data_IF_428110096365
#
_entry.id   IF_428110096365
#
_cell.length_a   1.000
_cell.length_b   1.000
_cell.length_c   1.000
_cell.angle_alpha   90.00
_cell.angle_beta   90.00
_cell.angle_gamma   90.00
#
_symmetry.space_group_name_H-M   'P 1'
#
loop_
_entity.id
_entity.type
_entity.pdbx_description
1 polymer ?
#
# COMPACT_ATOMS: atom_id res chain seq x y z
N UNK A 1 -34.79 3.79 -14.83
CA UNK A 1 -34.17 4.65 -13.92
C UNK A 1 -32.77 4.58 -14.29
N UNK A 2 -31.78 3.15 -14.08
CA UNK A 2 -30.52 3.30 -13.93
C UNK A 2 -30.64 3.41 -15.39
N UNK A 3 -31.32 2.56 -16.47
CA UNK A 3 -31.31 2.34 -18.03
C UNK A 3 -31.31 3.58 -18.77
N UNK A 4 -31.46 4.56 -18.23
CA UNK A 4 -31.31 5.92 -18.59
C UNK A 4 -29.88 6.76 -18.72
N UNK A 5 -29.18 6.44 -18.20
CA UNK A 5 -27.84 6.41 -17.96
C UNK A 5 -27.04 5.54 -19.32
N UNK A 6 -27.42 4.67 -19.84
CA UNK A 6 -27.01 4.21 -21.16
C UNK A 6 -26.67 5.02 -21.90
N UNK A 7 -25.45 4.98 -22.39
CA UNK A 7 -24.61 5.43 -23.85
C UNK A 7 -23.98 7.10 -23.07
N UNK A 8 -24.15 6.80 -21.89
CA UNK A 8 -23.95 8.99 -20.99
C UNK A 8 -22.87 7.79 -19.95
N UNK A 9 -22.64 6.97 -19.50
CA UNK A 9 -21.94 6.48 -18.27
C UNK A 9 -20.51 6.88 -18.41
N UNK A 10 -19.67 7.05 -19.31
CA UNK A 10 -18.15 7.78 -19.21
C UNK A 10 -18.35 8.91 -18.81
N UNK A 11 -19.34 9.75 -19.10
CA UNK A 11 -19.13 11.38 -19.06
C UNK A 11 -20.03 11.56 -17.73
N UNK A 12 -20.46 10.47 -17.39
CA UNK A 12 -21.05 10.57 -15.91
C UNK A 12 -19.95 10.04 -14.61
N UNK A 13 -19.01 8.93 -15.00
CA UNK A 13 -18.07 8.94 -14.53
C UNK A 13 -17.00 10.13 -14.27
N UNK A 14 -16.76 10.60 -15.09
CA UNK A 14 -16.06 11.88 -14.96
C UNK A 14 -16.99 13.02 -14.83
N UNK A 15 -17.77 13.12 -14.36
CA UNK A 15 -18.45 14.56 -13.86
C UNK A 15 -18.28 14.32 -12.13
N UNK A 16 -18.26 15.71 -11.51
CA UNK A 16 -18.46 15.83 -10.27
C UNK A 16 -19.67 15.06 -9.28
N UNK A 17 -20.66 15.05 -9.87
CA UNK A 17 -21.87 14.73 -9.48
C UNK A 17 -22.52 13.47 -9.53
N UNK A 18 -21.73 12.96 -11.28
CA UNK A 18 -22.79 11.73 -11.55
C UNK A 18 -21.20 10.71 -11.43
N UNK A 19 -20.15 10.62 -11.08
CA UNK A 19 -19.65 9.82 -10.33
C UNK A 19 -20.59 8.94 -9.27
N UNK A 20 -20.69 9.60 -8.11
CA UNK A 20 -21.55 9.39 -6.98
C UNK A 20 -22.80 8.72 -7.20
N UNK A 21 -23.71 8.74 -8.55
CA UNK A 21 -24.59 8.18 -9.20
C UNK A 21 -23.90 6.58 -9.48
N UNK A 22 -23.04 6.84 -9.88
CA UNK A 22 -22.57 5.28 -10.64
C UNK A 22 -22.09 4.46 -9.45
N UNK A 23 -21.59 5.29 -8.67
CA UNK A 23 -21.25 4.67 -7.40
C UNK A 23 -22.25 3.86 -6.50
N UNK A 24 -23.13 4.56 -6.47
CA UNK A 24 -24.71 3.77 -5.95
C UNK A 24 -25.38 2.99 -6.44
N UNK A 25 -25.00 3.31 -8.16
CA UNK A 25 -25.32 2.00 -8.59
C UNK A 25 -25.11 0.59 -8.60
N UNK A 26 -23.31 0.62 -8.27
CA UNK A 26 -22.46 -0.17 -8.09
C UNK A 26 -23.01 -0.65 -6.78
N UNK A 27 -23.26 0.14 -5.75
CA UNK A 27 -23.79 -0.11 -4.64
C UNK A 27 -24.83 -1.32 -4.21
N UNK A 28 -26.10 -0.39 -4.68
CA UNK A 28 -27.18 -0.97 -4.93
C UNK A 28 -27.68 -1.59 -5.21
N UNK A 29 -27.22 -1.79 -6.33
CA UNK A 29 -28.34 -2.88 -7.33
C UNK A 29 -27.77 -3.91 -8.01
N UNK A 30 -28.14 -4.66 -8.05
CA UNK A 30 -27.67 -6.00 -8.58
C UNK A 30 -26.84 -5.98 -10.14
N UNK A 31 -25.70 -6.80 -9.76
CA UNK A 31 -24.43 -6.85 -10.68
C UNK A 31 -25.06 -7.01 -12.08
N UNK A 32 -26.05 -7.88 -12.55
CA UNK A 32 -27.10 -8.50 -13.41
C UNK A 32 -27.71 -7.14 -14.04
N UNK A 33 -27.61 -6.37 -13.44
CA UNK A 33 -28.91 -5.22 -14.21
C UNK A 33 -28.03 -3.61 -14.46
N UNK A 34 -26.95 -4.24 -13.95
CA UNK A 34 -25.88 -2.66 -14.21
C UNK A 34 -24.62 -3.36 -15.05
N UNK A 35 -24.64 -4.80 -15.58
CA UNK A 35 -23.55 -5.29 -16.98
C UNK A 35 -23.18 -3.98 -17.90
N UNK A 36 -24.18 -2.98 -18.57
CA UNK A 36 -23.81 -2.47 -19.29
C UNK A 36 -23.03 -1.00 -19.08
N UNK A 37 -23.76 -0.71 -17.38
CA UNK A 37 -22.05 0.26 -16.90
C UNK A 37 -21.35 -0.50 -17.02
N UNK A 38 -21.02 -1.25 -16.36
CA UNK A 38 -19.66 -2.20 -15.84
C UNK A 38 -18.71 -2.60 -17.25
N UNK A 39 -19.39 -3.42 -18.51
CA UNK A 39 -18.71 -3.15 -19.52
C UNK A 39 -18.35 -2.19 -20.08
N UNK A 40 -18.92 -0.88 -19.58
CA UNK A 40 -18.31 0.39 -20.24
C UNK A 40 -16.62 0.59 -19.95
N UNK A 41 -16.41 -0.01 -18.82
CA UNK A 41 -15.58 0.42 -18.03
C UNK A 41 -13.84 -0.43 -18.20
N UNK A 42 -13.82 -1.81 -19.03
CA UNK A 42 -13.66 -2.73 -19.87
C UNK A 42 -12.46 -1.59 -20.50
N UNK A 43 -11.06 -2.16 -20.86
CA UNK A 43 -10.13 -1.45 -21.44
C UNK A 43 -10.35 0.16 -21.19
N UNK A 44 -10.42 0.47 -20.24
CA UNK A 44 -10.39 1.85 -19.73
C UNK A 44 -10.00 2.17 -18.55
N UNK A 45 -10.24 0.95 -17.37
CA UNK A 45 -9.79 0.29 -16.01
C UNK A 45 -8.35 1.25 -15.09
N UNK A 46 -7.52 1.40 -16.02
CA UNK A 46 -6.42 1.67 -15.51
C UNK A 46 -6.75 3.55 -15.78
N UNK A 47 -7.27 3.87 -17.11
CA UNK A 47 -7.73 4.96 -17.07
C UNK A 47 -8.38 6.20 -16.19
N UNK A 48 -9.39 5.26 -16.04
CA UNK A 48 -10.32 5.41 -14.99
C UNK A 48 -9.76 5.55 -13.22
N UNK A 49 -8.60 4.56 -13.09
CA UNK A 49 -7.65 4.14 -11.76
C UNK A 49 -7.17 5.53 -11.51
N UNK A 50 -6.91 6.32 -13.08
CA UNK A 50 -5.87 7.54 -12.75
C UNK A 50 -6.81 8.94 -12.78
N UNK A 51 -8.04 9.04 -12.43
CA UNK A 51 -9.07 10.06 -12.58
C UNK A 51 -9.68 10.24 -11.00
N UNK A 52 -9.83 11.56 -10.91
CA UNK A 52 -9.97 11.47 -9.25
C UNK A 52 -11.41 11.26 -9.06
N UNK A 53 -12.30 11.16 -10.05
CA UNK A 53 -12.98 10.56 -9.22
C UNK A 53 -13.45 8.76 -9.83
N UNK A 54 -12.94 8.28 -11.06
CA UNK A 54 -13.04 6.65 -11.79
C UNK A 54 -12.66 6.08 -10.59
N UNK A 55 -11.43 6.75 -9.88
CA UNK A 55 -10.87 5.54 -9.30
C UNK A 55 -11.42 5.39 -7.79
N UNK A 56 -12.68 5.83 -7.63
CA UNK A 56 -13.66 5.61 -6.41
C UNK A 56 -14.93 4.91 -7.33
N UNK A 57 -15.15 5.07 -8.75
CA UNK A 57 -15.56 4.10 -9.14
C UNK A 57 -15.49 2.59 -9.30
N UNK A 58 -13.62 2.43 -9.84
CA UNK A 58 -13.21 1.11 -9.51
C UNK A 58 -13.49 0.96 -8.69
N UNK A 59 -13.07 1.36 -7.44
CA UNK A 59 -12.68 1.03 -6.00
C UNK A 59 -13.96 -0.21 -5.84
N UNK A 60 -15.14 0.78 -6.08
CA UNK A 60 -16.89 0.07 -5.90
C UNK A 60 -16.85 -0.96 -7.13
N UNK A 61 -16.51 -1.14 -7.78
CA UNK A 61 -16.53 -2.40 -9.03
C UNK A 61 -15.84 -3.08 -8.50
N UNK A 62 -14.48 -3.08 -7.53
CA UNK A 62 -13.75 -4.23 -6.51
C UNK A 62 -14.57 -4.75 -5.28
N UNK A 63 -15.03 -3.91 -5.21
CA UNK A 63 -15.88 -3.93 -3.99
C UNK A 63 -17.35 -4.71 -3.65
N UNK A 64 -18.23 -4.80 -4.94
CA UNK A 64 -19.34 -5.01 -4.86
C UNK A 64 -19.75 -5.91 -5.96
N UNK A 65 -19.07 -5.94 -6.82
CA UNK A 65 -19.20 -6.64 -8.28
C UNK A 65 -18.79 -8.07 -8.18
N UNK A 66 -19.44 -9.59 -8.07
CA UNK A 66 -18.67 -10.51 -7.58
C UNK A 66 -18.97 -11.44 -9.00
N UNK A 67 -18.95 -10.60 -10.06
CA UNK A 67 -18.93 -11.37 -11.17
C UNK A 67 -17.67 -12.06 -12.12
N UNK A 68 -17.25 -13.35 -11.93
CA UNK A 68 -15.94 -13.51 -12.02
C UNK A 68 -15.34 -13.25 -13.20
N UNK A 69 -16.19 -12.78 -14.89
CA UNK A 69 -15.62 -12.36 -15.91
C UNK A 69 -15.49 -10.67 -15.51
N UNK A 70 -16.45 -10.15 -14.38
CA UNK A 70 -16.25 -8.52 -14.31
C UNK A 70 -14.82 -8.48 -13.26
N UNK A 71 -14.81 -9.16 -12.29
CA UNK A 71 -13.42 -9.67 -11.77
C UNK A 71 -12.43 -9.93 -11.96
N UNK A 72 -11.89 -10.77 -12.95
CA UNK A 72 -10.99 -11.34 -13.66
C UNK A 72 -10.40 -9.69 -14.89
N UNK A 73 -11.24 -8.93 -15.61
CA UNK A 73 -11.19 -8.30 -16.54
C UNK A 73 -10.60 -7.20 -16.16
N UNK A 74 -11.09 -6.58 -14.52
CA UNK A 74 -10.89 -5.38 -13.88
C UNK A 74 -9.18 -5.40 -13.50
N UNK A 75 -8.96 -7.20 -12.99
CA UNK A 75 -7.40 -7.23 -12.33
C UNK A 75 -6.58 -7.36 -13.48
N UNK A 76 -6.85 -7.84 -14.53
CA UNK A 76 -5.66 -8.16 -15.64
C UNK A 76 -5.11 -6.43 -16.08
N UNK A 77 -6.37 -5.72 -15.91
CA UNK A 77 -5.83 -4.22 -17.16
C UNK A 77 -5.18 -3.85 -15.35
N UNK A 78 -5.52 -4.20 -13.82
CA UNK A 78 -4.56 -3.31 -12.93
C UNK A 78 -3.47 -4.42 -12.84
N UNK A 79 -3.36 -5.12 -12.87
CA UNK A 79 -2.32 -5.94 -12.30
C UNK A 79 -1.35 -5.90 -13.67
N UNK A 80 -1.64 -5.34 -15.03
CA UNK A 80 -0.67 -5.19 -16.41
C UNK A 80 -0.29 -3.78 -15.83
N UNK A 81 -0.58 -2.64 -15.18
CA UNK A 81 -0.28 -1.49 -14.92
C UNK A 81 -0.07 -0.86 -13.18
N UNK A 82 0.39 -1.88 -12.41
CA UNK A 82 0.96 -2.11 -11.19
C UNK A 82 1.77 -0.91 -10.83
N UNK A 83 2.73 -0.73 -11.37
CA UNK A 83 3.75 -0.05 -11.69
C UNK A 83 3.60 1.50 -11.48
N UNK A 84 3.20 1.54 -12.47
CA UNK A 84 2.36 2.85 -12.84
C UNK A 84 1.03 3.74 -12.34
N UNK A 85 0.18 2.44 -11.65
CA UNK A 85 -0.64 2.71 -10.72
C UNK A 85 -0.45 3.17 -9.18
N UNK A 86 0.54 2.35 -8.65
CA UNK A 86 1.21 3.05 -7.52
C UNK A 86 1.50 4.25 -7.17
N UNK A 87 2.28 4.77 -8.29
CA UNK A 87 2.70 5.95 -8.14
C UNK A 87 1.98 7.38 -8.31
N UNK A 88 0.41 6.93 -9.24
CA UNK A 88 0.06 8.02 -9.48
C UNK A 88 -0.77 8.53 -8.28
N UNK A 89 -1.12 9.49 -8.47
CA UNK A 89 -2.01 10.45 -6.84
C UNK A 89 -3.60 9.75 -6.63
N UNK A 90 -4.04 9.40 -7.65
CA UNK A 90 -5.58 8.81 -7.34
C UNK A 90 -5.03 7.17 -7.72
N UNK A 91 -4.59 6.83 -8.48
CA UNK A 91 -4.33 4.88 -9.06
C UNK A 91 -3.73 4.35 -7.65
N UNK A 92 -2.68 4.96 -7.01
CA UNK A 92 -2.42 3.90 -5.44
C UNK A 92 -3.34 3.95 -4.60
N UNK A 93 -4.68 4.77 -4.46
CA UNK A 93 -5.56 4.32 -3.81
C UNK A 93 -6.43 2.51 -4.43
N UNK A 94 -6.16 2.44 -5.60
CA UNK A 94 -6.81 1.19 -6.13
C UNK A 94 -5.96 0.47 -5.96
N UNK A 95 -4.31 0.60 -5.68
CA UNK A 95 -3.38 -0.90 -5.61
C UNK A 95 -3.41 -1.05 -4.07
N UNK A 96 -3.66 0.48 -3.24
CA UNK A 96 -3.63 -0.12 -1.92
C UNK A 96 -4.42 -0.91 -1.38
N UNK A 97 -6.53 -0.70 -2.43
CA UNK A 97 -7.24 -1.63 -2.44
C UNK A 97 -6.99 -3.14 -2.82
N UNK A 98 -6.40 -3.20 -3.68
CA UNK A 98 -6.26 -4.43 -4.34
C UNK A 98 -5.26 -5.08 -2.95
N UNK A 99 -4.20 -4.65 -2.16
CA UNK A 99 -3.32 -5.31 -1.49
C UNK A 99 -4.45 -5.34 0.15
N UNK A 100 -5.19 -4.92 0.07
CA UNK A 100 -6.17 -4.76 1.21
C UNK A 100 -6.88 -6.01 1.31
N UNK A 101 -8.10 -6.09 0.37
CA UNK A 101 -8.54 -6.56 0.19
C UNK A 101 -8.93 -7.63 -0.87
N UNK A 102 -7.66 -7.90 -1.90
CA UNK A 102 -7.80 -8.54 -3.02
C UNK A 102 -7.20 -9.96 -2.45
N UNK A 103 -7.57 -10.88 -3.74
CA UNK A 103 -6.51 -12.07 -3.38
C UNK A 103 -5.51 -12.37 -2.65
N UNK A 104 -5.11 -13.48 -2.54
CA UNK A 104 -3.94 -13.72 -1.69
C UNK A 104 -2.77 -13.45 -2.98
N UNK A 105 -3.39 -14.49 -4.24
CA UNK A 105 -2.15 -14.32 -5.48
C UNK A 105 -2.51 -13.37 -6.35
N UNK A 106 -3.43 -11.80 -6.01
CA UNK A 106 -3.36 -10.66 -6.76
C UNK A 106 -2.97 -9.87 -6.00
N UNK A 107 -2.36 -9.73 -4.64
CA UNK A 107 -1.56 -9.20 -3.82
C UNK A 107 -0.07 -9.78 -3.75
N UNK A 108 0.13 -11.24 -3.95
CA UNK A 108 1.41 -11.90 -4.25
C UNK A 108 1.93 -11.00 -5.69
N UNK A 109 1.18 -11.14 -6.66
CA UNK A 109 1.60 -10.31 -7.90
C UNK A 109 1.61 -9.08 -7.65
N UNK A 110 1.32 -8.33 -6.84
CA UNK A 110 1.28 -6.79 -7.17
C UNK A 110 2.54 -6.68 -6.26
N UNK A 111 2.96 -7.22 -5.17
CA UNK A 111 4.03 -7.25 -4.53
C UNK A 111 5.81 -7.78 -5.29
N UNK A 112 5.04 -8.96 -5.58
CA UNK A 112 6.34 -9.17 -6.85
C UNK A 112 7.00 -8.59 -7.85
N UNK A 113 5.72 -7.37 -8.82
CA UNK A 113 5.95 -6.46 -9.51
C UNK A 113 6.98 -5.16 -8.81
N UNK A 114 6.20 -5.06 -7.65
CA UNK A 114 7.37 -3.95 -6.81
C UNK A 114 8.33 -4.31 -5.74
N UNK A 115 9.08 -5.85 -5.70
CA UNK A 115 10.36 -5.89 -5.22
C UNK A 115 10.72 -5.25 -6.43
N UNK A 116 12.12 -5.52 -5.86
CA UNK A 116 13.56 -4.83 -6.45
C UNK A 116 13.62 -2.75 -6.56
N UNK A 117 12.44 -2.11 -6.10
CA UNK A 117 11.95 -0.61 -6.49
C UNK A 117 11.25 -0.24 -5.22
N UNK A 118 11.44 -0.83 -3.65
CA UNK A 118 11.16 -0.70 -2.99
C UNK A 118 11.64 0.58 -1.87
N UNK A 119 12.77 0.57 -2.24
CA UNK A 119 13.32 1.76 -1.48
C UNK A 119 13.19 3.23 -2.57
N UNK A 120 13.08 3.35 -4.00
CA UNK A 120 12.92 4.20 -4.30
C UNK A 120 11.74 4.64 -4.45
N UNK A 121 10.65 3.88 -4.13
CA UNK A 121 9.03 3.77 -3.87
C UNK A 121 8.96 4.64 -2.55
N UNK A 122 9.06 3.86 -2.00
CA UNK A 122 9.50 4.50 -0.03
C UNK A 122 9.87 6.24 -0.12
N UNK A 123 10.72 6.42 -0.68
CA UNK A 123 11.03 8.37 -1.25
C UNK A 123 10.02 8.91 -2.35
N UNK A 124 8.94 7.97 -2.51
CA UNK A 124 7.53 8.97 -3.32
C UNK A 124 6.42 9.34 -2.60
N UNK A 125 5.88 10.44 -2.45
CA UNK A 125 4.82 10.89 -1.75
C UNK A 125 3.11 9.71 -2.34
N UNK A 126 3.94 8.92 -2.96
CA UNK A 126 1.83 8.15 -3.03
C UNK A 126 2.58 6.84 -3.08
N UNK A 127 3.70 6.30 -3.68
CA UNK A 127 4.26 5.17 -3.76
C UNK A 127 4.29 4.64 -2.35
N UNK A 128 5.12 5.86 -1.49
CA UNK A 128 5.21 5.42 -0.04
C UNK A 128 4.33 4.64 0.75
N UNK A 129 2.53 5.13 0.42
CA UNK A 129 1.59 4.61 1.24
C UNK A 129 1.65 2.74 0.55
N UNK A 130 1.67 2.59 -0.36
CA UNK A 130 1.71 1.73 -1.20
C UNK A 130 2.93 0.63 -0.73
N UNK A 131 4.18 1.11 -0.44
CA UNK A 131 4.90 -0.14 0.11
C UNK A 131 4.89 -0.60 1.69
N UNK A 132 4.03 0.55 2.56
CA UNK A 132 2.97 0.58 3.85
C UNK A 132 2.05 -0.15 3.49
N UNK A 133 1.52 -0.86 2.67
CA UNK A 133 0.41 -2.17 2.52
C UNK A 133 1.00 -3.03 1.98
N UNK A 134 1.82 -3.13 1.13
CA UNK A 134 2.75 -3.84 0.59
C UNK A 134 3.54 -5.00 2.60
N UNK A 135 3.78 -4.18 3.57
CA UNK A 135 4.55 -4.82 4.29
C UNK A 135 3.35 -4.89 5.45
N UNK A 136 1.96 -4.20 5.62
CA UNK A 136 0.90 -4.85 6.51
C UNK A 136 0.56 -5.82 6.03
N UNK A 137 0.37 -6.30 4.94
CA UNK A 137 -0.32 -7.07 4.04
C UNK A 137 -0.01 -8.29 3.47
N UNK A 138 1.56 -8.42 2.77
CA UNK A 138 2.33 -9.22 2.55
C UNK A 138 2.57 -10.63 3.51
N UNK A 139 2.89 -11.76 3.02
CA UNK A 139 3.11 -12.92 3.60
C UNK A 139 4.24 -12.67 4.22
N UNK A 140 4.84 -13.90 5.38
CA UNK A 140 6.27 -13.42 5.46
C UNK A 140 7.16 -13.50 4.63
N UNK A 141 7.08 -14.44 3.81
CA UNK A 141 8.19 -14.11 2.53
C UNK A 141 8.41 -13.17 1.82
N UNK A 142 7.61 -12.42 1.49
CA UNK A 142 7.19 -11.08 0.93
C UNK A 142 7.58 -10.43 2.03
N UNK A 143 7.75 -10.08 3.33
CA UNK A 143 7.57 -9.00 4.09
C UNK A 143 9.66 -9.64 4.07
N UNK A 144 9.75 -10.46 4.34
CA UNK A 144 11.14 -10.43 4.21
C UNK A 144 11.80 -10.20 3.44
N UNK A 145 11.46 -10.45 2.10
CA UNK A 145 11.51 -10.14 0.50
C UNK A 145 12.13 -8.74 0.86
N UNK A 146 10.95 -7.69 1.09
CA UNK A 146 11.42 -6.18 1.20
C UNK A 146 11.68 -5.51 2.57
N UNK A 147 11.69 -6.02 3.02
CA UNK A 147 12.72 -5.68 5.14
C UNK A 147 14.05 -5.78 3.87
N UNK A 148 14.53 -6.83 3.31
CA UNK A 148 15.75 -7.12 2.87
C UNK A 148 16.56 -6.00 1.68
N UNK A 149 15.79 -5.74 1.12
CA UNK A 149 15.79 -4.57 0.33
C UNK A 149 16.29 -3.42 1.21
N UNK A 150 15.45 -3.65 1.51
CA UNK A 150 15.31 -1.84 2.56
C UNK A 150 16.76 -1.84 3.66
N UNK A 151 17.29 -2.91 3.81
CA UNK A 151 18.55 -2.88 4.45
C UNK A 151 19.24 -3.29 3.71
N UNK A 152 19.38 -3.32 2.14
CA UNK A 152 20.30 -3.80 1.34
C UNK A 152 21.63 -4.66 1.78
N UNK A 153 22.39 -5.05 0.74
CA UNK A 153 23.36 -6.44 0.52
C UNK A 153 24.69 -5.95 1.79
N UNK A 154 25.03 -4.45 1.30
CA UNK A 154 25.90 -4.55 2.01
C UNK A 154 26.16 -3.67 3.78
N UNK A 155 26.97 -3.94 4.45
CA UNK A 155 27.06 -3.67 5.93
C UNK A 155 26.89 -1.69 6.12
N UNK A 156 27.06 -1.42 5.24
CA UNK A 156 26.74 0.29 4.88
C UNK A 156 25.48 1.05 5.45
N UNK A 157 24.45 0.10 5.53
CA UNK A 157 23.03 0.18 5.32
C UNK A 157 22.61 1.72 4.96
N UNK A 158 23.65 2.08 3.53
CA UNK A 158 23.14 3.15 2.82
C UNK A 158 21.38 3.35 2.43
N UNK A 159 20.44 2.33 1.99
CA UNK A 159 19.74 2.74 1.83
C UNK A 159 18.58 2.86 2.71
N UNK A 160 18.98 1.83 3.88
CA UNK A 160 17.81 2.68 5.61
C UNK A 160 18.24 3.94 6.05
N UNK A 161 19.53 4.10 5.71
CA UNK A 161 20.25 5.38 6.18
C UNK A 161 19.33 6.70 5.54
N UNK A 162 19.68 6.44 4.07
CA UNK A 162 18.58 7.25 3.09
C UNK A 162 17.03 7.42 3.31
N UNK A 163 16.10 6.38 3.68
CA UNK A 163 15.08 6.52 4.19
C UNK A 163 14.75 6.56 5.41
N UNK A 164 15.76 6.50 5.88
CA UNK A 164 15.16 7.40 7.71
C UNK A 164 15.00 8.83 7.30
N UNK A 165 15.88 9.38 6.52
CA UNK A 165 16.08 10.94 6.58
C UNK A 165 15.15 11.51 5.53
N UNK A 166 14.33 10.79 5.04
CA UNK A 166 13.64 11.36 4.00
C UNK A 166 11.74 11.41 4.77
N UNK A 167 11.61 12.92 3.45
CA UNK A 167 9.98 12.99 3.88
C UNK A 167 8.96 12.03 4.08
N UNK A 168 8.95 11.24 2.73
CA UNK A 168 7.94 10.12 3.02
C UNK A 168 8.80 8.59 3.48
N UNK A 169 10.01 7.90 3.52
CA UNK A 169 10.11 7.03 3.38
C UNK A 169 10.72 6.40 4.97
N UNK A 170 11.05 7.28 5.88
CA UNK A 170 10.72 7.31 7.76
C UNK A 170 9.48 6.95 8.16
N UNK A 171 8.30 7.36 7.46
CA UNK A 171 7.25 6.15 7.44
C UNK A 171 7.05 4.78 7.16
N UNK A 172 7.72 4.36 6.28
CA UNK A 172 8.09 2.94 5.71
C UNK A 172 8.64 2.24 6.71
N UNK A 173 9.94 2.99 7.00
CA UNK A 173 10.78 2.41 8.07
C UNK A 173 10.68 1.96 9.42
N UNK A 174 9.12 3.09 9.88
CA UNK A 174 8.42 3.16 10.92
C UNK A 174 7.20 1.73 11.14
N UNK A 175 6.72 1.66 9.72
CA UNK A 175 5.70 0.32 9.78
C UNK A 175 6.49 -0.53 9.85
N UNK A 176 8.19 -0.87 9.21
CA UNK A 176 8.38 -2.56 9.43
C UNK A 176 9.01 -2.23 10.76
N UNK A 177 9.01 -1.44 11.57
CA UNK A 177 9.36 -1.83 13.36
C UNK A 177 7.87 -2.12 13.55
N UNK A 178 7.09 -1.68 13.42
CA UNK A 178 5.67 -2.21 13.52
C UNK A 178 5.21 -3.93 13.69
N UNK A 179 5.42 -4.22 12.02
CA UNK A 179 4.74 -5.39 11.23
C UNK A 179 6.19 -5.87 11.40
N UNK A 180 7.41 -6.17 11.75
CA UNK A 180 8.37 -6.92 11.71
C UNK A 180 8.35 -7.99 12.87
N UNK A 181 8.69 -9.41 12.35
CA UNK A 181 9.31 -10.35 13.72
C UNK A 181 9.99 -9.62 14.75
N UNK A 182 10.50 -10.19 16.04
CA UNK A 182 11.02 -10.14 16.70
C UNK A 182 12.82 -9.89 16.25
N UNK A 183 12.70 -11.38 15.83
CA UNK A 183 14.10 -11.76 15.23
C UNK A 183 14.56 -10.05 14.22
N UNK A 184 13.94 -10.06 13.16
CA UNK A 184 14.00 -8.64 12.28
C UNK A 184 13.97 -7.59 12.99
N UNK A 185 13.11 -7.11 14.11
CA UNK A 185 13.36 -6.15 14.48
C UNK A 185 14.57 -5.84 15.47
N UNK A 186 15.19 -6.83 16.34
CA UNK A 186 16.48 -6.68 16.08
C UNK A 186 17.77 -6.39 15.50
N UNK A 187 17.54 -7.10 14.45
CA UNK A 187 18.51 -6.59 13.69
C UNK A 187 18.33 -5.21 13.10
N UNK A 188 17.37 -4.65 12.30
CA UNK A 188 16.68 -3.80 12.00
C UNK A 188 17.20 -2.78 13.14
N UNK A 189 17.00 -2.81 14.72
CA UNK A 189 17.04 -1.66 15.78
C UNK A 189 18.56 -1.64 15.41
N UNK A 190 19.46 -2.61 15.62
CA UNK A 190 21.19 -2.97 15.31
C UNK A 190 21.67 -2.04 14.44
N UNK A 191 21.08 -1.94 13.26
CA UNK A 191 21.59 -1.55 12.13
C UNK A 191 21.17 0.18 12.37
N UNK A 192 20.04 0.36 12.83
CA UNK A 192 19.79 1.98 13.20
C UNK A 192 20.46 2.38 14.00
N UNK A 193 20.80 1.77 15.07
CA UNK A 193 21.59 1.89 16.74
C UNK A 193 22.94 3.01 16.58
N UNK A 194 23.31 2.35 15.93
CA UNK A 194 25.02 2.81 14.99
C UNK A 194 24.50 4.36 14.44
N UNK A 195 23.59 4.38 14.10
CA UNK A 195 23.20 6.30 13.01
C UNK A 195 22.75 7.05 14.15
N UNK A 196 22.11 6.56 15.60
CA UNK A 196 20.78 7.25 16.46
C UNK A 196 21.85 9.06 16.51
N UNK A 197 23.05 9.05 16.92
CA UNK A 197 23.19 10.33 16.51
C UNK A 197 23.46 10.99 15.52
N UNK A 198 23.78 10.44 14.50
CA UNK A 198 23.37 11.37 13.21
C UNK A 198 22.16 11.73 12.86
N UNK A 199 21.06 10.52 13.07
CA UNK A 199 19.61 11.06 12.79
C UNK A 199 19.07 12.42 13.54
N UNK A 200 19.67 12.53 14.59
CA UNK A 200 19.12 13.64 15.21
C UNK A 200 19.32 15.13 15.12
N UNK A 201 20.53 14.75 13.41
CA UNK A 201 20.48 16.10 12.98
C UNK A 201 19.64 16.77 11.45
N UNK A 202 18.50 15.37 11.54
CA UNK A 202 17.81 15.25 10.32
C UNK A 202 16.64 15.80 10.81
N UNK A 203 15.41 16.34 10.45
CA UNK A 203 14.18 16.82 10.76
C UNK A 203 13.46 15.38 10.55
N UNK A 204 13.53 14.53 9.71
CA UNK A 204 12.34 13.29 9.81
C UNK A 204 13.14 12.10 10.71
N UNK A 205 14.88 12.34 10.81
CA UNK A 205 15.46 11.27 11.30
C UNK A 205 14.96 11.45 13.10
N UNK A 206 14.66 12.42 13.46
CA UNK A 206 14.16 12.63 14.99
C UNK A 206 12.70 11.52 14.80
N UNK A 207 12.28 11.91 13.72
CA UNK A 207 10.83 10.63 14.04
C UNK A 207 11.30 9.25 14.90
N UNK A 208 12.40 9.14 13.88
CA UNK A 208 13.06 7.73 13.85
C UNK A 208 14.01 7.16 15.30
N UNK A 209 14.65 8.44 15.38
CA UNK A 209 14.90 7.74 16.88
C UNK A 209 13.72 7.97 18.19
N UNK A 210 12.95 8.67 17.88
CA UNK A 210 12.07 9.20 19.23
C UNK A 210 11.53 7.42 18.89
N UNK A 211 10.90 6.43 17.81
CA UNK A 211 10.66 5.89 17.78
C UNK A 211 11.23 4.44 18.43
N UNK A 212 12.48 4.66 18.01
CA UNK A 212 13.82 3.24 18.57
C UNK A 212 13.48 3.41 19.91
N UNK A 213 13.81 4.72 20.81
CA UNK A 213 13.90 4.94 21.96
C UNK A 213 12.72 4.17 22.50
N UNK A 214 11.17 4.44 21.99
CA UNK A 214 10.27 4.25 22.62
C UNK A 214 10.11 2.62 22.72
N UNK A 215 10.47 2.04 21.57
CA UNK A 215 10.60 0.23 21.36
C UNK A 215 11.79 -0.36 22.36
N UNK A 216 12.99 -0.17 22.40
CA UNK A 216 13.75 -0.52 23.55
C UNK A 216 13.42 0.01 25.13
N UNK A 217 13.21 1.10 24.74
CA UNK A 217 12.02 1.08 26.67
C UNK A 217 10.65 0.31 26.97
N UNK A 218 10.12 -0.25 25.75
CA UNK A 218 8.98 -1.26 25.82
C UNK A 218 9.44 -2.19 25.66
N UNK A 219 10.70 -2.76 25.00
CA UNK A 219 11.28 -4.05 25.19
C UNK A 219 11.81 -4.66 26.38
N UNK A 220 12.73 -3.55 27.27
CA UNK A 220 13.03 -3.38 28.65
C UNK A 220 11.76 -4.10 29.87
N UNK A 221 10.82 -3.23 29.91
CA UNK A 221 10.09 -3.57 30.69
C UNK A 221 9.22 -4.79 30.43
N UNK A 222 9.29 -5.40 29.37
CA UNK A 222 8.73 -6.53 28.94
C UNK A 222 9.42 -7.71 29.17
N UNK A 223 10.86 -7.35 29.67
CA UNK A 223 12.15 -8.52 30.03
C UNK A 223 12.37 -8.67 31.69
N UNK A 224 11.82 -7.19 32.60
CA UNK A 224 11.61 -7.15 33.41
C UNK A 224 10.56 -7.77 34.17
N UNK A 225 9.15 -7.49 33.50
CA UNK A 225 7.71 -8.32 33.75
C UNK A 225 8.29 -9.81 33.53
N UNK A 226 9.14 -10.40 32.93
CA UNK A 226 9.22 -11.71 32.35
C UNK A 226 10.61 -12.47 33.50
N UNK A 227 11.12 -11.38 34.10
CA UNK A 227 11.99 -11.95 35.36
C UNK A 227 11.19 -12.83 36.13
N UNK A 228 11.88 -13.76 36.36
CA UNK A 228 11.07 -14.32 38.03
C UNK A 228 11.51 -13.93 38.69
N UNK A 229 11.10 -13.33 39.80
CA UNK A 229 12.17 -12.70 41.25
C UNK A 229 12.46 -11.46 40.92
N UNK A 230 12.21 -10.44 41.69
CA UNK A 230 12.97 -9.25 42.30
C UNK A 230 13.58 -9.87 43.69
N UNK A 231 14.95 -9.85 44.10
CA UNK A 231 15.41 -10.38 45.62
C UNK A 231 14.87 -9.21 46.53
#
# INVERSE_FOLDING_TARGET
MVEELDGRITRCVRDQNGNHVIQKCIECVPEEHIQFIISTFFDQVVTLSTHPYGCRVIQRVLEHCMDPKTQSKVMEEILGSVSMLAQDQYGNYVIQHVLEHGKPNERTAIIQELAGNIVQMSQQKFASNVVEKCLAFGDPSEHQLLVNEMLGTTDENEPLQAMMKDQFANYVVQKVLETCSDQQRELILSRIKVHLNALKKYTYGKHIVARVEKLVTAGERRIAAQSPYPA
#
